data_IF_445808911787
#
_entry.id   IF_445808911787
#
_cell.length_a   1.000
_cell.length_b   1.000
_cell.length_c   1.000
_cell.angle_alpha   90.00
_cell.angle_beta   90.00
_cell.angle_gamma   90.00
#
_symmetry.space_group_name_H-M   'P 1'
#
loop_
_entity.id
_entity.type
_entity.pdbx_description
1 polymer ?
#
# COMPACT_ATOMS: atom_id res chain seq x y z
N UNK A 1 2.92 -16.77 -33.42
CA UNK A 1 3.84 -17.97 -32.72
C UNK A 1 4.89 -17.42 -31.99
N UNK A 2 5.77 -16.54 -32.44
CA UNK A 2 6.57 -16.14 -32.03
C UNK A 2 6.70 -14.97 -30.63
N UNK A 3 5.49 -14.08 -30.71
CA UNK A 3 5.25 -13.50 -29.55
C UNK A 3 4.70 -14.70 -28.35
N UNK A 4 4.01 -15.54 -28.55
CA UNK A 4 3.61 -16.43 -27.68
C UNK A 4 4.52 -16.97 -26.56
N UNK A 5 5.67 -17.72 -27.42
CA UNK A 5 6.56 -18.22 -26.98
C UNK A 5 7.57 -17.10 -25.96
N UNK A 6 7.37 -15.99 -26.31
CA UNK A 6 8.02 -14.63 -25.72
C UNK A 6 7.19 -14.52 -23.97
N UNK A 7 6.20 -14.27 -24.41
CA UNK A 7 5.04 -14.19 -22.89
C UNK A 7 4.74 -15.77 -22.15
N UNK A 8 5.09 -17.30 -22.97
CA UNK A 8 4.92 -18.21 -21.74
C UNK A 8 6.29 -17.98 -20.87
N UNK A 9 7.56 -17.57 -21.20
CA UNK A 9 8.94 -17.32 -20.77
C UNK A 9 8.64 -16.26 -20.19
N UNK A 10 8.31 -15.40 -20.03
CA UNK A 10 8.20 -14.22 -19.16
C UNK A 10 7.38 -14.71 -17.84
N UNK A 11 5.96 -15.33 -17.84
CA UNK A 11 4.99 -15.91 -16.76
C UNK A 11 5.98 -16.91 -16.38
N UNK A 12 6.70 -18.00 -16.78
CA UNK A 12 7.64 -18.52 -15.96
C UNK A 12 8.66 -18.04 -15.40
N UNK A 13 9.28 -17.27 -15.80
CA UNK A 13 10.26 -16.45 -15.25
C UNK A 13 9.50 -16.09 -13.85
N UNK A 14 8.35 -15.63 -13.77
CA UNK A 14 8.23 -14.75 -12.48
C UNK A 14 7.36 -15.74 -11.70
N UNK A 15 7.18 -16.78 -11.83
CA UNK A 15 6.79 -18.05 -11.31
C UNK A 15 8.23 -18.66 -10.22
N UNK A 16 8.97 -18.82 -11.48
CA UNK A 16 10.28 -19.23 -11.03
C UNK A 16 10.84 -18.22 -9.91
N UNK A 17 10.79 -16.55 -9.97
CA UNK A 17 11.01 -15.40 -8.96
C UNK A 17 10.37 -16.15 -8.06
N UNK A 18 9.03 -16.21 -7.69
CA UNK A 18 7.73 -16.22 -6.55
C UNK A 18 8.66 -17.32 -5.93
N UNK A 19 8.86 -18.62 -6.30
CA UNK A 19 9.30 -19.39 -5.65
C UNK A 19 10.76 -19.27 -5.16
N UNK A 20 11.25 -18.96 -5.64
CA UNK A 20 13.00 -18.34 -5.37
C UNK A 20 13.15 -17.36 -4.51
N UNK A 21 12.22 -16.76 -3.85
CA UNK A 21 12.13 -15.56 -2.90
C UNK A 21 12.43 -15.93 -1.75
N UNK A 22 13.11 -15.17 -0.86
CA UNK A 22 13.95 -15.99 0.57
C UNK A 22 12.91 -15.61 1.33
N UNK A 23 13.00 -17.27 2.48
CA UNK A 23 11.91 -17.32 3.55
C UNK A 23 13.10 -17.24 4.69
N UNK A 24 12.98 -16.97 6.00
CA UNK A 24 11.36 -16.00 6.45
C UNK A 24 11.67 -14.97 5.64
N UNK A 25 10.73 -13.88 5.43
CA UNK A 25 10.30 -12.70 4.84
C UNK A 25 11.22 -11.80 6.06
N UNK A 26 12.19 -11.01 5.61
CA UNK A 26 12.46 -9.82 6.71
C UNK A 26 11.45 -8.59 6.57
N UNK A 27 10.68 -7.83 7.41
CA UNK A 27 10.05 -6.70 7.11
C UNK A 27 11.39 -5.97 6.83
N UNK A 28 10.70 -4.43 5.93
CA UNK A 28 11.45 -3.57 4.78
C UNK A 28 11.29 -2.03 6.28
N UNK A 29 12.60 -1.39 5.86
CA UNK A 29 12.16 0.00 6.88
C UNK A 29 10.81 0.46 6.78
N UNK A 30 10.07 0.72 7.26
CA UNK A 30 8.99 1.40 8.10
C UNK A 30 9.01 2.65 7.43
N UNK A 31 9.82 3.71 6.12
CA UNK A 31 9.90 4.61 5.77
C UNK A 31 8.01 5.42 5.53
N UNK A 32 7.12 4.26 4.72
CA UNK A 32 5.89 4.55 4.63
C UNK A 32 5.09 4.96 6.18
N UNK A 33 5.42 3.63 7.25
CA UNK A 33 4.50 4.02 8.21
C UNK A 33 4.92 4.51 9.45
N UNK A 34 6.34 5.38 9.20
CA UNK A 34 6.72 6.39 9.68
C UNK A 34 5.56 7.58 9.14
N UNK A 35 5.90 7.75 8.11
CA UNK A 35 5.21 8.82 7.15
C UNK A 35 3.62 9.42 7.52
N UNK A 36 2.86 7.59 7.53
CA UNK A 36 1.76 8.09 8.04
C UNK A 36 1.60 7.92 9.66
N UNK A 37 2.42 7.88 10.55
CA UNK A 37 2.44 8.23 11.78
C UNK A 37 2.47 9.45 12.49
N UNK A 38 3.13 9.94 11.50
CA UNK A 38 3.55 11.50 11.56
C UNK A 38 2.31 12.39 11.19
N UNK A 39 1.51 12.01 10.32
CA UNK A 39 -0.12 12.92 10.10
C UNK A 39 -1.07 12.26 10.89
N UNK A 40 -0.58 11.13 11.79
CA UNK A 40 -2.12 10.43 12.23
C UNK A 40 -2.06 11.29 14.19
N UNK A 41 -0.59 11.92 14.06
CA UNK A 41 -0.22 12.19 15.39
C UNK A 41 0.64 11.64 16.65
N UNK A 42 0.68 10.19 15.73
CA UNK A 42 1.34 9.30 16.62
C UNK A 42 3.30 8.84 16.79
N UNK A 43 3.70 10.13 17.22
CA UNK A 43 5.01 10.82 17.44
C UNK A 43 5.37 9.59 17.94
N UNK A 44 5.34 8.87 18.90
CA UNK A 44 5.31 7.69 19.89
C UNK A 44 5.99 6.70 18.66
N UNK A 45 4.89 6.01 17.95
CA UNK A 45 5.38 5.27 16.51
C UNK A 45 5.96 5.84 15.46
N UNK A 46 6.26 6.92 15.62
CA UNK A 46 7.43 7.51 14.45
C UNK A 46 9.12 6.97 14.92
N UNK A 47 8.66 7.28 16.59
CA UNK A 47 10.41 6.80 16.69
C UNK A 47 10.83 5.89 16.86
N UNK A 48 9.41 4.68 17.55
CA UNK A 48 9.69 3.00 17.29
C UNK A 48 10.09 2.65 15.60
N UNK A 49 9.05 3.19 14.93
CA UNK A 49 9.60 2.82 13.61
C UNK A 49 10.99 3.37 12.85
N UNK A 50 11.51 4.24 13.36
CA UNK A 50 13.04 4.54 12.82
C UNK A 50 13.98 3.68 13.63
N UNK A 51 13.40 3.64 15.14
CA UNK A 51 14.48 2.89 16.25
C UNK A 51 14.24 1.24 15.48
N UNK A 52 13.24 0.59 14.73
CA UNK A 52 13.10 -0.71 14.56
C UNK A 52 13.68 -0.70 13.26
N UNK A 53 14.42 0.51 12.51
CA UNK A 53 15.12 -0.06 11.43
C UNK A 53 16.16 -0.46 11.58
N UNK A 54 16.68 -0.22 12.67
CA UNK A 54 18.24 -0.31 13.30
C UNK A 54 18.57 -1.62 14.17
N UNK A 55 17.07 -1.52 14.79
CA UNK A 55 17.68 -3.09 16.41
C UNK A 55 16.68 -4.10 15.93
N UNK A 56 15.43 -4.10 14.72
CA UNK A 56 14.44 -5.45 15.04
C UNK A 56 15.01 -6.58 14.14
N UNK A 57 15.40 -7.26 15.15
CA UNK A 57 15.86 -8.68 14.42
C UNK A 57 14.25 -9.40 13.47
N UNK A 58 14.81 -10.38 12.93
CA UNK A 58 13.27 -10.73 11.65
C UNK A 58 12.72 -11.18 12.73
N UNK A 59 11.51 -11.11 13.34
CA UNK A 59 10.53 -11.40 13.84
C UNK A 59 9.22 -12.29 13.51
N UNK A 60 9.71 -13.76 14.28
CA UNK A 60 9.24 -14.90 13.78
C UNK A 60 7.60 -14.70 14.33
N UNK A 61 7.09 -13.20 14.41
CA UNK A 61 5.88 -13.17 15.04
C UNK A 61 4.68 -14.19 13.97
N UNK A 62 3.67 -14.99 14.57
CA UNK A 62 2.50 -15.49 13.91
C UNK A 62 1.93 -14.17 12.76
N UNK A 63 1.99 -14.50 11.66
CA UNK A 63 1.44 -12.99 10.82
C UNK A 63 -0.24 -13.42 10.91
N UNK A 64 -0.78 -11.99 11.53
CA UNK A 64 -2.17 -12.19 11.38
C UNK A 64 -3.01 -12.43 10.63
N UNK A 65 -2.81 -12.35 9.19
CA UNK A 65 -3.77 -14.03 8.72
C UNK A 65 -3.84 -15.17 9.14
N UNK A 66 -2.77 -15.69 10.05
CA UNK A 66 -2.64 -17.33 10.52
C UNK A 66 -3.90 -17.33 12.04
N UNK A 67 -3.53 -16.01 12.77
CA UNK A 67 -4.99 -16.22 13.56
C UNK A 67 -6.63 -16.44 13.19
N UNK A 68 -6.83 -15.77 11.36
CA UNK A 68 -8.09 -15.71 10.64
C UNK A 68 -8.04 -17.46 10.54
N UNK A 69 -7.21 -17.94 9.52
CA UNK A 69 -6.81 -18.95 9.06
C UNK A 69 -7.36 -20.27 10.22
N UNK A 70 -6.29 -20.48 11.27
CA UNK A 70 -6.78 -21.02 12.33
C UNK A 70 -8.51 -21.35 12.86
N UNK A 71 -9.20 -19.50 13.16
CA UNK A 71 -10.49 -19.41 13.44
C UNK A 71 -11.19 -20.19 12.20
N UNK A 72 -11.01 -19.91 10.82
CA UNK A 72 -11.62 -20.24 9.86
C UNK A 72 -11.54 -21.88 9.74
N UNK A 73 -10.26 -22.33 10.23
CA UNK A 73 -10.57 -24.05 10.01
C UNK A 73 -10.97 -24.62 11.36
N UNK A 74 -11.16 -24.09 12.54
CA UNK A 74 -11.51 -24.63 13.82
C UNK A 74 -12.91 -24.44 13.72
N UNK A 75 -13.64 -23.48 12.93
CA UNK A 75 -15.23 -23.55 13.21
C UNK A 75 -15.69 -24.04 11.48
N UNK A 76 -14.86 -24.58 10.49
CA UNK A 76 -14.69 -25.45 9.34
C UNK A 76 -14.99 -26.74 9.61
N UNK A 77 -16.40 -27.51 9.33
CA UNK A 77 -16.28 -29.05 8.96
C UNK A 77 -15.10 -29.82 9.35
N UNK A 78 -14.81 -30.91 9.52
CA UNK A 78 -13.61 -31.46 9.11
C UNK A 78 -14.10 -32.87 8.86
N UNK A 79 -15.10 -33.23 8.00
CA UNK A 79 -15.19 -34.47 7.41
C UNK A 79 -13.96 -34.85 6.17
N UNK A 80 -13.50 -35.81 6.48
CA UNK A 80 -12.34 -36.44 5.56
C UNK A 80 -11.10 -36.05 5.62
N UNK A 81 -10.98 -35.28 6.81
CA UNK A 81 -8.91 -34.37 6.86
C UNK A 81 -9.01 -33.27 6.23
N UNK A 82 -9.91 -32.40 5.34
CA UNK A 82 -10.10 -31.46 4.68
C UNK A 82 -9.37 -30.50 5.04
N UNK A 83 -9.86 -30.00 6.81
CA UNK A 83 -8.98 -29.06 7.56
C UNK A 83 -7.54 -29.11 7.03
N UNK A 84 -6.91 -30.21 7.87
CA UNK A 84 -5.10 -30.78 7.40
C UNK A 84 -4.74 -30.73 5.84
N UNK A 85 -6.06 -30.97 4.88
CA UNK A 85 -5.06 -30.66 3.39
C UNK A 85 -5.38 -28.82 3.52
N UNK A 86 -6.37 -28.46 3.66
CA UNK A 86 -6.68 -26.63 3.81
C UNK A 86 -5.51 -26.14 4.41
N UNK A 87 -4.64 -26.56 5.68
CA UNK A 87 -3.80 -26.37 6.24
C UNK A 87 -2.49 -26.44 6.21
N UNK A 88 -2.42 -27.74 5.21
CA UNK A 88 -1.11 -27.99 4.74
C UNK A 88 -0.72 -27.63 3.29
N UNK A 89 -1.87 -27.30 2.48
CA UNK A 89 -1.65 -26.85 1.14
C UNK A 89 -1.97 -25.41 1.02
N UNK A 90 -3.17 -24.91 1.28
CA UNK A 90 -3.66 -23.77 0.48
C UNK A 90 -3.11 -22.57 1.86
N UNK A 91 -3.03 -22.92 2.95
CA UNK A 91 -2.63 -21.96 3.96
C UNK A 91 -1.27 -21.85 3.73
N UNK A 92 -0.30 -22.84 3.78
CA UNK A 92 1.15 -22.13 3.68
C UNK A 92 1.37 -21.20 2.13
N UNK A 93 0.37 -21.31 1.27
CA UNK A 93 0.51 -20.58 -0.45
C UNK A 93 0.26 -19.37 0.03
N UNK A 94 -0.85 -19.33 0.75
CA UNK A 94 -1.59 -17.78 1.02
C UNK A 94 -0.80 -16.91 1.83
N UNK A 95 -0.25 -17.77 3.22
CA UNK A 95 1.01 -16.89 4.11
C UNK A 95 1.87 -16.33 3.20
N UNK A 96 2.71 -17.27 2.47
CA UNK A 96 3.74 -17.19 1.76
C UNK A 96 3.38 -15.71 0.71
N UNK A 97 2.42 -15.86 -0.28
CA UNK A 97 2.05 -15.04 -1.32
C UNK A 97 1.31 -13.49 -0.44
N UNK A 98 0.60 -13.68 0.42
CA UNK A 98 0.65 -12.19 1.64
C UNK A 98 1.71 -11.87 2.04
N UNK A 99 2.24 -12.44 2.93
CA UNK A 99 3.55 -11.72 3.14
C UNK A 99 4.48 -11.33 2.38
N UNK A 100 4.72 -12.39 1.49
CA UNK A 100 5.68 -11.02 -0.01
C UNK A 100 4.73 -10.02 -0.10
N UNK A 101 3.58 -9.96 -0.51
CA UNK A 101 3.05 -8.67 -1.34
C UNK A 101 3.08 -7.86 -0.23
N UNK A 102 2.42 -7.89 1.44
CA UNK A 102 2.82 -6.98 2.03
C UNK A 102 4.35 -6.14 1.70
N UNK A 103 5.51 -6.95 2.11
CA UNK A 103 6.99 -6.55 1.98
C UNK A 103 7.04 -5.47 0.63
N UNK A 104 6.69 -6.02 -0.51
CA UNK A 104 6.80 -5.67 -1.69
C UNK A 104 5.72 -4.14 -1.59
N UNK A 105 4.30 -3.83 -1.01
CA UNK A 105 4.08 -3.57 -0.75
C UNK A 105 4.21 -1.83 0.31
N UNK A 106 5.10 -2.37 1.46
CA UNK A 106 6.03 -1.13 1.77
C UNK A 106 7.36 -0.99 1.42
N UNK A 107 7.98 -1.94 1.10
CA UNK A 107 9.23 -0.99 0.14
C UNK A 107 8.50 -0.80 -1.36
N UNK A 108 7.52 -0.54 -2.22
CA UNK A 108 7.18 -0.01 -3.19
C UNK A 108 6.41 1.50 -2.14
N UNK A 109 5.88 1.78 -1.19
CA UNK A 109 5.39 3.04 -0.70
C UNK A 109 6.63 3.50 -0.18
N UNK A 110 7.61 3.15 0.60
CA UNK A 110 8.56 3.56 1.51
C UNK A 110 9.62 4.24 -0.20
N UNK A 111 10.17 3.77 -0.87
CA UNK A 111 10.60 4.31 -2.30
C UNK A 111 9.94 5.43 -2.61
N UNK A 112 8.56 5.25 -3.22
CA UNK A 112 8.10 6.53 -3.57
C UNK A 112 8.63 7.99 -2.22
N UNK A 113 8.01 7.55 -1.16
CA UNK A 113 7.99 8.88 0.03
C UNK A 113 9.38 9.02 -0.22
N UNK A 114 10.25 8.32 0.20
CA UNK A 114 11.78 8.76 0.27
C UNK A 114 12.31 9.60 -1.09
N UNK A 115 11.74 9.28 -2.40
CA UNK A 115 12.45 10.01 -3.42
C UNK A 115 11.84 11.40 -3.50
N UNK A 116 10.40 11.33 -2.64
CA UNK A 116 9.75 13.02 -3.16
C UNK A 116 10.03 13.42 -1.65
N UNK A 117 10.75 13.07 -0.90
CA UNK A 117 11.20 13.84 0.35
C UNK A 117 12.97 13.88 0.57
N UNK A 118 13.16 13.59 -0.48
CA UNK A 118 14.65 13.37 -1.31
C UNK A 118 14.85 14.64 -1.75
N UNK A 119 14.16 14.80 -3.13
CA UNK A 119 13.64 15.99 -3.86
C UNK A 119 13.36 17.21 -3.57
N UNK A 120 12.48 17.06 -2.22
CA UNK A 120 12.50 18.02 -1.87
C UNK A 120 13.34 18.61 -0.86
N UNK A 121 14.29 17.96 -0.13
CA UNK A 121 15.41 18.35 0.49
C UNK A 121 16.45 18.73 -0.58
N UNK A 122 16.91 18.17 -1.74
CA UNK A 122 17.64 18.59 -2.35
C UNK A 122 17.10 20.23 -3.31
N UNK A 123 15.91 20.52 -3.35
CA UNK A 123 15.73 21.67 -3.47
C UNK A 123 15.86 23.13 -2.23
N UNK A 124 15.42 22.45 -1.22
CA UNK A 124 15.14 22.76 0.26
C UNK A 124 16.95 23.74 0.27
N UNK A 125 18.36 22.33 -0.03
CA UNK A 125 19.64 22.34 0.08
C UNK A 125 20.22 23.56 -0.84
N UNK A 126 19.81 23.74 -2.00
CA UNK A 126 19.76 24.64 -3.51
C UNK A 126 19.63 25.98 -2.73
N UNK A 127 18.07 26.18 -2.29
CA UNK A 127 17.72 27.41 -2.01
C UNK A 127 18.43 27.79 -0.50
N UNK A 128 18.72 27.39 0.18
CA UNK A 128 19.70 27.61 0.97
C UNK A 128 20.59 28.41 0.79
N UNK A 129 21.09 27.97 -0.08
CA UNK A 129 22.59 28.69 -0.43
C UNK A 129 22.08 30.53 -0.32
N UNK A 130 20.83 30.89 -0.70
CA UNK A 130 19.87 32.16 -1.06
C UNK A 130 20.70 32.91 0.66
N UNK A 131 20.27 32.25 1.51
CA UNK A 131 21.04 32.88 2.57
C UNK A 131 22.32 32.74 3.24
N UNK A 132 23.11 32.51 2.38
CA UNK A 132 24.39 32.64 2.41
C UNK A 132 25.14 34.16 1.92
N UNK A 133 25.47 34.82 2.86
CA UNK A 133 26.13 36.39 2.10
C UNK A 133 26.79 36.12 1.23
N UNK A 134 26.95 37.27 -0.01
CA UNK A 134 27.61 37.03 -0.94
C UNK A 134 29.69 37.42 -0.65
N UNK A 135 29.91 36.77 0.21
CA UNK A 135 31.71 37.45 0.48
C UNK A 135 32.00 35.89 0.25
N UNK A 136 33.56 36.12 -0.59
CA UNK A 136 34.22 34.92 -0.60
C UNK A 136 34.35 34.45 0.62
N UNK A 137 34.55 34.34 1.56
CA UNK A 137 34.22 33.63 3.05
C UNK A 137 33.09 32.50 3.00
N UNK A 138 32.20 32.70 2.40
CA UNK A 138 30.93 31.72 1.92
C UNK A 138 31.01 30.75 1.08
N UNK A 139 31.72 31.14 -0.08
CA UNK A 139 32.35 30.37 -0.98
C UNK A 139 32.34 28.61 -0.67
N UNK A 140 32.93 28.21 0.61
CA UNK A 140 33.06 26.66 0.82
C UNK A 140 31.45 26.49 0.98
N UNK A 141 30.42 26.93 1.75
CA UNK A 141 29.81 26.71 2.21
C UNK A 141 28.91 26.43 1.36
N UNK A 142 28.99 26.99 -0.10
CA UNK A 142 27.76 27.04 -1.46
C UNK A 142 28.69 25.57 -2.06
N UNK A 143 29.56 25.54 -1.69
CA UNK A 143 30.26 24.22 -2.52
C UNK A 143 29.76 22.72 -2.31
N UNK A 144 29.74 22.99 -0.46
CA UNK A 144 28.95 21.77 0.59
C UNK A 144 27.54 21.74 -0.03
N UNK A 145 26.96 22.94 -0.28
CA UNK A 145 25.45 22.97 -0.65
C UNK A 145 24.91 22.12 -1.81
N UNK A 146 25.99 22.46 -2.93
CA UNK A 146 25.97 21.80 -3.93
C UNK A 146 26.42 20.44 -4.05
N UNK A 147 27.13 19.88 -3.28
CA UNK A 147 27.71 18.79 -2.55
C UNK A 147 26.91 17.83 -1.99
N UNK A 148 25.99 18.36 -1.43
CA UNK A 148 24.81 17.49 -0.52
C UNK A 148 23.76 17.37 -1.85
N UNK A 149 23.30 18.23 -3.00
CA UNK A 149 22.30 18.43 -3.70
C UNK A 149 22.80 17.66 -4.68
N UNK A 150 24.11 17.44 -4.98
CA UNK A 150 24.61 16.16 -5.91
C UNK A 150 24.20 14.71 -5.55
N UNK A 151 24.73 14.68 -3.88
CA UNK A 151 24.20 13.85 -3.19
C UNK A 151 23.06 13.42 -2.93
N UNK A 152 22.18 13.90 -2.74
CA UNK A 152 20.55 13.91 -2.77
C UNK A 152 20.05 13.32 -3.98
N UNK A 153 20.32 13.84 -5.10
CA UNK A 153 19.45 13.59 -6.47
C UNK A 153 20.36 12.18 -7.31
N UNK A 154 21.62 12.11 -6.73
CA UNK A 154 22.07 10.79 -6.94
C UNK A 154 21.60 9.61 -6.11
N UNK A 155 21.39 9.68 -4.74
CA UNK A 155 20.64 8.84 -3.84
C UNK A 155 19.11 8.65 -4.77
N UNK A 156 18.55 9.48 -5.25
CA UNK A 156 17.11 9.39 -5.56
C UNK A 156 17.52 8.68 -7.32
N UNK A 157 18.41 9.06 -7.86
CA UNK A 157 18.45 7.84 -8.93
C UNK A 157 18.61 6.70 -8.23
N UNK A 158 19.72 6.22 -7.15
CA UNK A 158 20.04 5.00 -7.07
C UNK A 158 18.50 4.07 -6.83
N UNK A 159 18.14 4.93 -5.76
CA UNK A 159 16.54 4.28 -5.24
C UNK A 159 15.58 3.92 -6.56
N UNK A 160 15.65 5.08 -7.36
CA UNK A 160 14.85 4.74 -8.41
C UNK A 160 15.03 3.55 -9.44
N UNK A 161 15.97 3.10 -9.63
CA UNK A 161 17.54 2.38 -10.31
C UNK A 161 16.70 0.89 -9.67
N UNK A 162 17.40 0.73 -8.82
CA UNK A 162 16.83 -0.05 -7.30
C UNK A 162 15.58 -0.52 -7.68
N UNK A 163 14.19 0.24 -7.29
CA UNK A 163 12.91 -0.03 -7.01
C UNK A 163 12.77 -0.87 -8.67
N UNK A 164 13.38 -0.09 -9.86
CA UNK A 164 12.69 -0.46 -10.96
C UNK A 164 13.34 -2.07 -11.46
N UNK A 165 14.60 -2.49 -11.07
CA UNK A 165 15.53 -3.37 -11.58
C UNK A 165 14.65 -4.71 -10.29
N UNK A 166 14.43 -4.30 -9.19
CA UNK A 166 13.92 -5.41 -8.47
C UNK A 166 12.42 -5.80 -8.56
N UNK A 167 11.79 -4.75 -9.54
CA UNK A 167 10.59 -4.67 -10.24
C UNK A 167 9.39 -5.08 -8.77
N UNK A 168 9.74 -4.01 -8.04
CA UNK A 168 9.17 -3.81 -6.45
C UNK A 168 7.62 -3.67 -6.53
N UNK A 169 7.21 -2.94 -7.70
CA UNK A 169 5.54 -2.73 -8.08
C UNK A 169 5.19 -3.70 -8.81
N UNK A 170 5.46 -4.09 -9.51
CA UNK A 170 5.05 -5.48 -10.70
C UNK A 170 5.01 -6.92 -9.48
N UNK A 171 5.91 -7.16 -8.73
CA UNK A 171 6.31 -8.11 -7.67
C UNK A 171 4.76 -8.16 -6.39
N UNK A 172 4.99 -6.33 -5.74
CA UNK A 172 3.86 -5.88 -5.06
C UNK A 172 2.16 -6.46 -5.28
N UNK A 173 1.80 -5.95 -7.10
CA UNK A 173 0.92 -6.07 -7.54
C UNK A 173 0.34 -7.84 -7.58
N UNK A 174 1.41 -8.69 -8.60
CA UNK A 174 1.11 -9.71 -8.34
C UNK A 174 0.80 -10.36 -7.31
N UNK A 175 1.87 -10.26 -6.35
CA UNK A 175 1.76 -11.42 -4.94
C UNK A 175 0.51 -11.18 -3.99
N UNK A 176 0.53 -9.35 -4.21
CA UNK A 176 -0.94 -9.38 -3.49
C UNK A 176 -2.08 -10.24 -4.56
N UNK A 177 -2.69 -9.88 -5.59
CA UNK A 177 -3.55 -10.36 -6.35
C UNK A 177 -3.34 -12.17 -6.70
N UNK A 178 -2.37 -12.57 -6.14
CA UNK A 178 -2.30 -13.99 -5.75
C UNK A 178 -2.95 -14.30 -4.57
N UNK A 179 -2.46 -13.77 -3.60
CA UNK A 179 -2.99 -13.78 -1.83
C UNK A 179 -4.12 -13.71 -1.90
N UNK A 180 -5.03 -12.84 -2.70
CA UNK A 180 -6.67 -12.83 -3.04
C UNK A 180 -7.23 -13.57 -3.36
N UNK A 181 -6.80 -14.45 -4.48
CA UNK A 181 -7.06 -15.63 -5.57
C UNK A 181 -7.22 -16.55 -4.71
N UNK A 182 -6.23 -16.76 -3.56
CA UNK A 182 -5.99 -18.26 -2.61
C UNK A 182 -6.82 -18.05 -1.53
N UNK A 183 -7.66 -16.71 -1.28
CA UNK A 183 -8.32 -16.46 -0.22
C UNK A 183 -9.51 -17.47 -0.15
N UNK A 184 -10.61 -16.70 -0.71
CA UNK A 184 -11.71 -17.88 -1.08
C UNK A 184 -11.97 -18.73 -1.58
N UNK A 185 -10.31 -19.76 -1.69
CA UNK A 185 -10.46 -21.31 -2.47
C UNK A 185 -10.81 -21.60 -1.18
N UNK A 186 -10.48 -21.53 0.18
CA UNK A 186 -10.68 -22.12 1.63
C UNK A 186 -12.04 -22.55 1.86
N UNK A 187 -12.97 -21.52 1.63
CA UNK A 187 -14.33 -21.86 1.61
C UNK A 187 -15.21 -22.52 0.28
N UNK A 188 -14.37 -22.18 -1.04
CA UNK A 188 -14.64 -23.45 -2.19
C UNK A 188 -14.40 -24.84 -2.25
N UNK A 189 -13.01 -25.02 -1.91
CA UNK A 189 -12.70 -25.96 -1.90
C UNK A 189 -13.55 -26.81 -0.57
N UNK A 190 -14.07 -26.27 0.56
CA UNK A 190 -15.32 -27.79 0.73
C UNK A 190 -16.26 -27.94 0.34
N UNK A 191 -16.35 -27.62 -1.18
CA UNK A 191 -17.73 -27.52 -1.84
C UNK A 191 -17.28 -28.14 -3.06
N UNK A 192 -16.08 -28.86 -3.67
CA UNK A 192 -15.75 -28.82 -4.53
C UNK A 192 -15.69 -27.74 -5.87
N UNK A 193 -16.02 -26.76 -5.48
CA UNK A 193 -15.96 -25.69 -6.22
C UNK A 193 -14.75 -24.78 -6.44
N UNK A 194 -14.55 -24.20 -7.42
CA UNK A 194 -13.15 -23.25 -7.82
C UNK A 194 -13.98 -22.01 -8.68
N UNK A 195 -13.31 -20.67 -7.88
CA UNK A 195 -13.76 -19.20 -8.66
C UNK A 195 -13.27 -19.62 -10.26
N UNK A 196 -13.87 -19.44 -11.21
CA UNK A 196 -12.91 -19.21 -12.23
C UNK A 196 -13.07 -17.37 -12.22
N UNK A 197 -11.60 -17.21 -12.29
CA UNK A 197 -11.15 -15.60 -12.27
C UNK A 197 -11.95 -15.03 -13.16
N UNK A 198 -12.84 -13.68 -12.94
CA UNK A 198 -13.61 -12.87 -14.06
C UNK A 198 -12.26 -13.14 -15.50
N UNK A 199 -13.23 -12.80 -16.63
CA UNK A 199 -12.90 -11.89 -18.05
C UNK A 199 -12.34 -13.09 -18.73
N UNK A 200 -12.76 -12.93 -20.23
CA UNK A 200 -11.93 -14.13 -21.64
C UNK A 200 -10.65 -13.30 -21.23
N UNK A 201 -10.51 -12.67 -21.34
CA UNK A 201 -8.84 -11.60 -21.65
C UNK A 201 -7.64 -11.72 -20.53
N UNK A 202 -8.17 -12.71 -19.61
CA UNK A 202 -7.25 -12.66 -18.48
C UNK A 202 -7.68 -14.17 -17.71
N UNK A 203 -8.45 -14.84 -18.36
CA UNK A 203 -8.42 -16.28 -18.06
C UNK A 203 -7.92 -16.81 -19.60
N UNK A 204 -6.83 -16.70 -20.16
CA UNK A 204 -5.22 -16.86 -20.48
C UNK A 204 -3.98 -16.74 -19.99
N UNK A 205 -4.34 -17.78 -19.10
CA UNK A 205 -2.77 -18.25 -18.74
C UNK A 205 -1.89 -17.61 -18.10
N UNK A 206 -2.02 -17.15 -17.44
CA UNK A 206 -1.18 -16.13 -16.89
C UNK A 206 -0.13 -17.23 -15.37
N UNK A 207 0.57 -16.90 -14.91
CA UNK A 207 1.33 -18.07 -14.13
C UNK A 207 0.36 -17.75 -12.86
N UNK A 208 -0.50 -16.87 -12.13
CA UNK A 208 -1.23 -16.92 -11.27
C UNK A 208 -2.47 -17.88 -11.02
N UNK A 209 -2.85 -18.31 -12.04
CA UNK A 209 -4.01 -18.26 -12.22
C UNK A 209 -3.61 -20.45 -12.55
N UNK A 210 -2.29 -20.39 -13.14
CA UNK A 210 -1.75 -21.76 -13.18
C UNK A 210 -1.58 -21.87 -11.79
N UNK A 211 -0.86 -21.55 -11.05
CA UNK A 211 -0.43 -21.78 -9.61
C UNK A 211 -1.98 -21.71 -8.78
N UNK A 212 -2.87 -21.13 -8.86
CA UNK A 212 -4.33 -21.21 -7.95
C UNK A 212 -4.65 -22.47 -8.69
N UNK A 213 -4.44 -23.07 -9.93
CA UNK A 213 -5.15 -23.89 -10.45
C UNK A 213 -4.47 -25.61 -9.95
N UNK A 214 -3.46 -25.08 -10.24
CA UNK A 214 -2.50 -26.11 -9.26
C UNK A 214 -2.33 -26.78 -7.98
N UNK A 215 -2.89 -25.39 -6.94
CA UNK A 215 -3.29 -25.42 -5.77
C UNK A 215 -4.94 -26.63 -5.51
N UNK A 216 -5.54 -25.84 -6.12
CA UNK A 216 -7.16 -26.48 -5.98
C UNK A 216 -6.98 -28.19 -6.73
N UNK A 217 -6.30 -27.93 -7.91
CA UNK A 217 -6.03 -29.50 -7.89
C UNK A 217 -5.26 -30.41 -6.95
N UNK A 218 -3.97 -29.65 -6.22
CA UNK A 218 -3.46 -30.61 -4.83
C UNK A 218 -4.01 -30.71 -3.98
N UNK A 219 -5.06 -29.70 -3.48
CA UNK A 219 -6.09 -29.96 -2.27
C UNK A 219 -7.39 -31.03 -2.18
N UNK A 220 -7.49 -31.32 -3.93
CA UNK A 220 -8.19 -32.59 -4.14
C UNK A 220 -10.04 -32.05 -3.63
N UNK A 221 -10.95 -33.49 -3.72
CA UNK A 221 -12.19 -33.46 -4.24
C UNK A 221 -12.48 -33.12 -2.28
N UNK A 222 -13.60 -32.80 -1.52
CA UNK A 222 -13.87 -32.53 -0.38
C UNK A 222 -14.52 -34.60 -0.51
N UNK A 223 -14.17 -34.42 0.93
CA UNK A 223 -14.85 -35.83 0.84
C UNK A 223 -15.46 -36.09 2.86
N UNK A 224 -16.74 -36.37 2.46
CA UNK A 224 -17.77 -36.20 3.43
C UNK A 224 -19.58 -35.77 2.62
N UNK A 225 -20.19 -35.98 3.96
CA UNK A 225 -21.54 -35.43 3.16
C UNK A 225 -22.05 -34.39 3.84
N UNK A 226 -22.74 -33.33 2.59
CA UNK A 226 -23.18 -32.16 2.40
C UNK A 226 -24.11 -32.12 3.22
N UNK A 227 -24.53 -32.18 4.61
CA UNK A 227 -25.58 -31.88 5.19
C UNK A 227 -25.45 -30.69 6.04
N UNK A 228 -26.93 -30.84 6.41
CA UNK A 228 -27.25 -29.35 6.98
C UNK A 228 -26.44 -28.98 8.35
N UNK A 229 -25.98 -29.54 9.33
CA UNK A 229 -24.98 -29.17 10.13
C UNK A 229 -23.86 -28.89 9.45
N UNK A 230 -23.00 -29.82 8.31
CA UNK A 230 -22.22 -29.17 7.38
C UNK A 230 -21.95 -27.88 6.82
N UNK A 231 -22.98 -27.41 6.19
CA UNK A 231 -23.03 -26.41 5.91
C UNK A 231 -23.66 -25.04 6.67
N UNK A 232 -24.14 -25.13 7.44
CA UNK A 232 -24.26 -24.41 8.77
C UNK A 232 -22.82 -23.75 9.23
N UNK A 233 -22.16 -25.11 9.37
CA UNK A 233 -20.68 -24.87 10.30
C UNK A 233 -19.55 -23.96 9.32
N UNK A 234 -19.88 -24.48 8.32
CA UNK A 234 -19.39 -23.25 6.82
C UNK A 234 -19.63 -22.11 6.57
N UNK A 235 -20.41 -22.20 6.63
CA UNK A 235 -21.90 -20.32 6.56
C UNK A 235 -21.27 -20.04 7.89
N UNK A 236 -21.45 -20.08 8.84
CA UNK A 236 -20.74 -19.46 10.24
C UNK A 236 -19.56 -18.97 10.09
N UNK A 237 -18.99 -20.16 9.54
CA UNK A 237 -16.70 -19.71 9.32
C UNK A 237 -16.78 -18.87 8.35
N UNK A 238 -17.30 -18.55 7.13
CA UNK A 238 -17.24 -17.47 6.14
C UNK A 238 -18.09 -16.84 6.31
N UNK A 239 -18.87 -16.64 7.02
CA UNK A 239 -19.80 -15.51 7.80
C UNK A 239 -18.86 -14.78 8.63
N UNK A 240 -18.08 -15.23 9.67
CA UNK A 240 -17.66 -14.68 10.99
C UNK A 240 -16.03 -14.52 10.17
N UNK A 241 -15.10 -15.40 9.79
CA UNK A 241 -13.76 -15.40 9.13
C UNK A 241 -13.27 -14.73 8.11
N UNK A 242 -14.34 -14.62 7.54
CA UNK A 242 -13.96 -14.21 5.81
C UNK A 242 -14.61 -12.76 6.08
N UNK A 243 -15.96 -12.87 6.11
CA UNK A 243 -16.79 -11.46 5.81
C UNK A 243 -16.92 -10.12 7.19
N UNK A 244 -17.15 -11.41 7.80
CA UNK A 244 -16.94 -9.91 9.52
C UNK A 244 -15.93 -9.31 9.63
N UNK A 245 -14.80 -10.56 9.41
CA UNK A 245 -13.02 -10.19 9.70
C UNK A 245 -12.88 -8.79 8.17
N UNK A 246 -13.45 -8.52 7.26
CA UNK A 246 -12.77 -8.14 6.35
C UNK A 246 -13.81 -6.59 6.68
N UNK A 247 -15.01 -6.81 6.61
CA UNK A 247 -15.28 -5.66 7.22
C UNK A 247 -14.95 -4.56 7.80
N UNK A 248 -14.60 -5.58 9.27
CA UNK A 248 -13.79 -4.50 10.22
C UNK A 248 -11.79 -4.06 9.87
N UNK A 249 -11.81 -5.06 9.15
CA UNK A 249 -10.02 -4.57 8.78
C UNK A 249 -10.25 -3.11 7.86
N UNK A 250 -11.75 -3.57 6.42
CA UNK A 250 -11.86 -2.43 5.90
C UNK A 250 -12.07 -0.84 6.40
N UNK A 251 -12.92 -1.00 7.77
CA UNK A 251 -13.43 -0.02 8.50
C UNK A 251 -12.09 0.86 9.34
N UNK A 252 -11.26 0.15 9.89
CA UNK A 252 -9.92 0.36 10.22
C UNK A 252 -9.05 1.12 8.88
N UNK A 253 -9.10 0.43 7.89
CA UNK A 253 -8.06 0.93 7.19
C UNK A 253 -8.69 2.12 6.26
N UNK A 254 -9.90 2.53 6.17
CA UNK A 254 -10.24 3.90 5.96
C UNK A 254 -10.42 4.60 6.90
N UNK A 255 -10.45 4.31 7.86
CA UNK A 255 -10.27 5.81 8.51
C UNK A 255 -8.83 6.15 9.16
N UNK A 256 -7.85 5.08 9.00
CA UNK A 256 -6.73 5.29 8.83
C UNK A 256 -5.88 6.25 8.08
N UNK A 257 -6.95 5.47 6.86
CA UNK A 257 -6.83 6.44 5.30
C UNK A 257 -6.97 7.83 5.36
N UNK A 258 -8.60 8.22 5.84
CA UNK A 258 -8.83 9.22 6.09
C UNK A 258 -8.24 10.17 6.80
N UNK A 259 -7.79 10.25 7.77
CA UNK A 259 -6.81 10.51 9.35
C UNK A 259 -5.77 11.14 8.11
N UNK A 260 -5.00 10.41 7.70
CA UNK A 260 -3.96 10.51 6.61
C UNK A 260 -3.77 11.65 5.43
N UNK A 261 -5.21 11.29 4.98
CA UNK A 261 -5.83 12.61 3.89
C UNK A 261 -6.15 13.91 4.62
N UNK A 262 -6.62 13.75 5.46
CA UNK A 262 -6.99 15.11 6.23
C UNK A 262 -6.05 16.04 6.65
N UNK A 263 -4.90 14.85 7.30
CA UNK A 263 -3.50 15.52 7.80
C UNK A 263 -2.59 16.41 6.35
N UNK A 264 -2.78 15.43 5.26
CA UNK A 264 -1.70 16.21 4.30
C UNK A 264 -2.34 17.19 3.44
N UNK A 265 -3.94 17.13 3.64
CA UNK A 265 -4.71 18.66 2.98
C UNK A 265 -4.34 19.56 3.94
N UNK A 266 -4.92 19.28 5.22
CA UNK A 266 -4.70 20.65 6.71
C UNK A 266 -3.32 21.24 6.35
N UNK A 267 -1.87 20.54 6.39
CA UNK A 267 -0.91 20.49 6.23
C UNK A 267 -0.39 21.50 4.86
N UNK A 268 -0.82 20.98 3.70
CA UNK A 268 -0.76 22.00 2.47
C UNK A 268 -1.62 23.39 2.40
N UNK A 269 -2.55 23.23 3.31
CA UNK A 269 -3.11 24.68 3.44
C UNK A 269 -2.32 25.34 3.96
N UNK A 270 -1.82 24.60 5.40
CA UNK A 270 -1.10 26.12 6.48
C UNK A 270 0.08 26.49 5.34
N UNK A 271 0.73 25.71 4.42
CA UNK A 271 1.60 25.68 3.76
C UNK A 271 1.60 27.16 2.49
N UNK A 272 0.27 26.81 2.03
CA UNK A 272 -0.24 27.85 1.04
C UNK A 272 -0.51 28.74 1.61
N UNK A 273 -1.19 29.03 2.63
CA UNK A 273 -2.09 30.69 3.09
C UNK A 273 -0.86 31.14 3.71
N UNK A 274 0.02 30.35 4.58
CA UNK A 274 1.46 30.75 5.35
C UNK A 274 2.37 31.62 4.56
N UNK A 275 2.30 30.85 3.19
CA UNK A 275 3.70 31.69 2.20
C UNK A 275 2.63 32.33 1.54
N UNK A 276 1.50 32.79 1.07
CA UNK A 276 0.77 34.39 0.94
C UNK A 276 0.95 34.74 1.83
N UNK A 277 0.46 35.13 3.39
CA UNK A 277 0.80 35.61 4.40
C UNK A 277 1.90 36.15 4.26
N UNK A 278 2.71 35.31 4.41
CA UNK A 278 4.41 35.89 4.52
C UNK A 278 4.52 37.21 3.70
N UNK A 279 4.48 36.45 2.85
CA UNK A 279 4.54 37.38 0.78
C UNK A 279 3.91 38.60 1.11
N UNK A 280 2.64 38.52 1.26
CA UNK A 280 1.88 39.72 1.58
C UNK A 280 2.18 40.33 2.54
N UNK A 281 2.69 39.84 4.05
CA UNK A 281 2.95 40.95 4.95
C UNK A 281 4.66 41.87 4.30
N UNK A 282 5.25 40.69 3.80
CA UNK A 282 6.66 41.09 3.10
C UNK A 282 6.44 42.25 2.28
N UNK A 283 5.82 42.41 1.29
CA UNK A 283 5.18 43.15 0.29
C UNK A 283 5.12 44.53 0.67
N UNK A 284 4.29 44.32 1.96
CA UNK A 284 3.60 45.90 2.14
C UNK A 284 4.83 46.38 3.46
N UNK A 285 5.47 45.55 3.99
CA UNK A 285 6.73 46.36 4.48
C UNK A 285 7.92 46.43 3.86
N UNK A 286 7.88 45.60 2.26
CA UNK A 286 8.91 46.66 1.77
C UNK A 286 8.46 47.97 0.75
N UNK A 287 6.81 47.73 0.81
CA UNK A 287 6.37 49.37 -0.07
C UNK A 287 6.17 50.58 1.15
N UNK A 288 6.09 50.25 2.32
CA UNK A 288 6.09 50.62 3.75
C UNK A 288 7.36 51.74 3.62
N UNK A 289 8.53 51.26 3.46
CA UNK A 289 10.27 51.10 3.23
C UNK A 289 10.33 52.09 2.29
N UNK A 290 9.71 51.49 1.30
CA UNK A 290 9.95 52.48 -0.04
C UNK A 290 9.30 53.96 -0.20
N UNK A 291 8.34 54.18 0.41
CA UNK A 291 7.62 55.39 0.32
C UNK A 291 8.37 56.09 2.40
N UNK A 292 8.79 55.47 2.87
CA UNK A 292 8.90 56.01 4.02
C UNK A 292 10.37 56.77 4.04
N UNK A 293 10.78 56.21 3.16
CA UNK A 293 12.53 57.08 3.00
C UNK A 293 13.19 56.55 4.55
N UNK A 294 12.57 55.65 4.98
CA UNK A 294 13.23 55.18 6.76
C UNK A 294 14.14 54.62 6.95
N UNK A 295 15.28 54.72 7.06
CA UNK A 295 16.58 53.90 7.21
C UNK A 295 16.58 52.68 7.84
N UNK A 296 16.08 53.01 9.08
CA UNK A 296 16.14 51.57 10.28
C UNK A 296 15.18 50.72 9.45
N UNK A 297 13.57 50.85 9.02
CA UNK A 297 13.37 49.95 8.46
C UNK A 297 13.91 49.28 6.75
N UNK A 298 14.67 50.11 6.01
CA UNK A 298 15.75 49.76 5.19
C UNK A 298 16.59 48.69 5.51
N UNK A 299 17.29 48.66 6.51
CA UNK A 299 18.14 48.12 6.86
C UNK A 299 17.32 46.81 7.31
N UNK A 300 16.57 46.56 8.12
CA UNK A 300 15.79 45.39 8.09
C UNK A 300 15.25 44.51 7.13
N UNK A 301 14.28 45.54 6.09
CA UNK A 301 14.21 45.03 5.05
C UNK A 301 15.05 43.73 4.07
N UNK A 302 16.49 44.77 4.22
CA UNK A 302 17.11 44.17 3.12
C UNK A 302 17.71 42.71 3.95
N UNK A 303 17.92 43.01 5.16
CA UNK A 303 18.18 41.52 6.20
C UNK A 303 17.15 40.45 5.92
N UNK A 304 15.46 41.04 5.82
CA UNK A 304 14.95 40.01 5.88
C UNK A 304 14.65 39.25 4.54
N UNK A 305 15.05 40.11 3.45
CA UNK A 305 15.38 39.54 1.97
C UNK A 305 15.02 37.78 1.96
N UNK A 306 16.30 37.65 2.02
CA UNK A 306 16.83 35.98 2.01
C UNK A 306 15.73 35.20 2.49
N UNK A 307 15.39 35.23 3.71
CA UNK A 307 14.67 34.44 4.38
C UNK A 307 13.10 34.63 3.95
N UNK A 308 12.44 35.76 3.57
CA UNK A 308 11.68 35.83 3.00
C UNK A 308 11.90 34.93 1.50
N UNK A 309 12.47 35.22 0.73
CA UNK A 309 12.63 34.10 -0.36
C UNK A 309 13.20 33.03 -0.10
N UNK A 310 13.42 32.52 0.88
CA UNK A 310 14.01 31.22 1.43
C UNK A 310 12.65 30.15 1.72
N UNK A 311 11.89 30.86 2.42
CA UNK A 311 10.42 31.04 3.33
C UNK A 311 9.42 30.19 1.87
N UNK A 312 9.06 31.72 1.30
CA UNK A 312 8.59 31.43 -0.24
C UNK A 312 8.48 30.70 -1.11
N UNK A 313 10.03 29.90 -1.25
CA UNK A 313 10.54 28.97 -2.03
C UNK A 313 10.29 27.70 -0.95
N UNK A 314 10.79 27.43 0.03
CA UNK A 314 10.77 26.34 0.64
C UNK A 314 9.21 25.67 1.24
N UNK A 315 8.61 26.35 1.69
CA UNK A 315 7.18 25.83 2.06
C UNK A 315 6.01 25.38 0.27
N UNK A 316 6.46 25.86 -1.00
CA UNK A 316 5.62 25.26 -1.89
C UNK A 316 6.03 24.37 -2.14
N UNK A 317 7.40 23.94 -2.30
CA UNK A 317 8.67 22.52 -2.39
C UNK A 317 8.17 21.70 -1.62
N UNK A 318 8.34 21.80 -0.22
CA UNK A 318 7.40 20.91 1.09
C UNK A 318 6.25 20.29 0.50
N UNK A 319 5.12 21.40 0.17
CA UNK A 319 3.93 21.32 -0.22
C UNK A 319 3.51 20.79 -1.73
N UNK A 320 4.43 20.41 -2.40
CA UNK A 320 4.63 19.71 -3.94
C UNK A 320 4.53 18.61 -3.59
N UNK A 321 5.64 18.12 -2.55
CA UNK A 321 6.28 17.08 -2.62
C UNK A 321 5.03 16.17 -1.53
N UNK A 322 4.48 16.63 -0.54
CA UNK A 322 3.12 15.85 0.18
C UNK A 322 2.11 15.63 -0.83
N UNK A 323 1.78 16.95 -1.37
CA UNK A 323 0.48 16.41 -2.79
C UNK A 323 1.21 15.44 -3.68
N UNK A 324 2.47 15.23 -3.73
CA UNK A 324 3.33 13.99 -5.11
C UNK A 324 3.21 12.59 -3.97
N UNK A 325 2.76 12.78 -2.86
CA UNK A 325 3.01 11.77 -2.06
C UNK A 325 1.81 11.21 -2.11
N UNK A 326 0.50 12.08 -1.83
CA UNK A 326 -0.93 12.10 -1.45
C UNK A 326 -1.64 11.02 -3.23
N UNK A 327 -0.99 11.92 -4.01
CA UNK A 327 -1.59 11.62 -5.14
C UNK A 327 -1.16 9.86 -5.50
N UNK A 328 0.37 9.59 -5.30
CA UNK A 328 0.76 8.22 -5.48
C UNK A 328 0.28 7.23 -4.66
N UNK A 329 0.11 7.67 -3.12
CA UNK A 329 -0.66 6.89 -2.17
C UNK A 329 -2.33 6.38 -2.57
N UNK A 330 -2.41 7.44 -3.01
CA UNK A 330 -4.04 7.60 -3.43
C UNK A 330 -5.17 6.75 -1.74
N UNK A 331 -4.95 7.92 -1.06
CA UNK A 331 -5.62 7.46 0.08
C UNK A 331 -7.08 7.72 0.15
N UNK A 332 -7.85 8.63 -0.59
CA UNK A 332 -8.42 8.93 -1.08
C UNK A 332 -9.87 7.93 -1.65
N UNK A 333 -8.91 7.16 -2.55
CA UNK A 333 -9.36 6.44 -3.49
C UNK A 333 -9.76 4.95 -2.79
N UNK A 334 -8.70 5.12 -1.86
CA UNK A 334 -8.64 3.62 -0.80
C UNK A 334 -9.55 3.55 -0.22
N UNK A 335 -9.52 4.91 1.14
CA UNK A 335 -11.16 5.16 1.43
C UNK A 335 -12.15 5.14 0.64
N UNK A 336 -12.48 5.80 -0.64
CA UNK A 336 -13.85 5.36 -0.92
C UNK A 336 -13.72 4.02 -1.48
N UNK A 337 -13.22 3.36 -1.85
CA UNK A 337 -13.19 1.91 -2.40
C UNK A 337 -13.36 0.89 -1.08
N UNK A 338 -12.66 1.28 0.15
CA UNK A 338 -13.24 0.50 1.25
C UNK A 338 -14.60 0.88 1.94
N UNK A 339 -15.26 1.74 1.78
CA UNK A 339 -16.56 1.89 1.81
C UNK A 339 -17.53 1.27 0.79
N UNK A 340 -16.88 1.39 -0.41
CA UNK A 340 -18.06 0.42 -1.37
C UNK A 340 -17.75 -1.30 -0.83
N UNK A 341 -16.88 -1.30 -0.90
CA UNK A 341 -16.68 -2.92 -0.02
C UNK A 341 -17.19 -3.64 0.85
N UNK A 342 -16.89 -2.34 1.80
CA UNK A 342 -18.11 -2.42 3.39
C UNK A 342 -19.05 -2.81 2.83
N UNK A 343 -19.97 -1.91 2.14
CA UNK A 343 -21.21 -2.16 2.16
C UNK A 343 -21.47 -3.35 0.98
N UNK A 344 -21.25 -3.65 -0.15
CA UNK A 344 -20.49 -5.20 -0.41
C UNK A 344 -21.17 -6.42 0.46
N UNK A 345 -19.97 -6.05 1.43
CA UNK A 345 -19.88 -7.04 2.09
C UNK A 345 -20.82 -7.57 3.15
N UNK A 346 -21.71 -6.49 3.61
CA UNK A 346 -22.45 -6.58 4.35
C UNK A 346 -24.23 -6.72 3.59
N UNK A 347 -23.93 -6.73 2.27
CA UNK A 347 -25.29 -7.48 1.58
C UNK A 347 -25.10 -8.81 1.69
N UNK A 348 -23.33 -9.44 1.24
CA UNK A 348 -22.81 -10.37 1.44
C UNK A 348 -23.36 -11.19 3.01
N UNK A 349 -23.09 -10.53 4.07
CA UNK A 349 -23.22 -11.28 5.45
C UNK A 349 -24.92 -11.48 5.45
N UNK A 350 -25.81 -10.73 4.75
CA UNK A 350 -27.24 -10.98 4.88
C UNK A 350 -27.66 -12.40 3.95
N UNK A 351 -27.00 -12.31 2.71
CA UNK A 351 -27.12 -13.29 2.26
C UNK A 351 -26.86 -14.62 2.83
N UNK A 352 -25.82 -14.73 3.21
CA UNK A 352 -25.08 -15.75 4.10
C UNK A 352 -25.90 -16.34 5.32
N UNK A 353 -26.34 -15.23 5.70
CA UNK A 353 -27.46 -15.51 7.06
C UNK A 353 -28.94 -16.18 6.52
N UNK A 354 -29.18 -15.28 5.33
CA UNK A 354 -30.58 -16.23 4.33
C UNK A 354 -30.64 -18.21 4.24
N UNK A 355 -28.92 -18.33 3.93
CA UNK A 355 -28.57 -19.29 3.43
C UNK A 355 -28.73 -20.56 4.28
N UNK A 356 -28.28 -19.78 5.53
CA UNK A 356 -27.46 -20.55 6.45
C UNK A 356 -29.55 -20.73 7.30
N UNK A 357 -30.66 -20.55 6.80
CA UNK A 357 -31.51 -20.91 7.50
C UNK A 357 -32.50 -21.97 6.79
N UNK A 358 -32.26 -21.68 5.23
CA UNK A 358 -32.60 -22.32 4.25
C UNK A 358 -31.87 -24.14 4.43
N UNK A 359 -30.56 -23.77 4.10
CA UNK A 359 -29.72 -25.08 4.79
C UNK A 359 -29.61 -25.99 3.31
N UNK A 360 -30.24 -25.52 2.28
CA UNK A 360 -29.80 -26.04 0.85
C UNK A 360 -28.81 -26.04 0.14
N UNK A 361 -28.35 -26.82 -0.61
CA UNK A 361 -26.95 -27.39 -1.05
C UNK A 361 -26.73 -26.11 -2.56
N UNK A 362 -27.85 -25.86 -3.04
CA UNK A 362 -27.83 -24.78 -3.51
C UNK A 362 -27.84 -23.17 -3.83
N UNK A 363 -28.81 -22.89 -2.63
CA UNK A 363 -28.55 -21.53 -1.97
C UNK A 363 -26.82 -21.09 -1.11
N UNK A 364 -26.96 -22.60 -0.38
CA UNK A 364 -25.07 -22.51 -0.07
C UNK A 364 -24.34 -22.12 -0.67
N UNK A 365 -24.36 -23.02 -1.79
CA UNK A 365 -23.58 -22.89 -2.74
C UNK A 365 -23.65 -21.43 -3.75
N UNK A 366 -24.58 -20.81 -3.61
CA UNK A 366 -24.89 -19.44 -4.66
C UNK A 366 -24.20 -18.30 -3.58
N UNK A 367 -24.22 -18.49 -2.26
CA UNK A 367 -23.80 -17.54 -1.51
C UNK A 367 -22.70 -17.52 -1.59
N UNK A 368 -22.06 -18.29 -1.66
CA UNK A 368 -20.28 -19.15 -1.48
C UNK A 368 -19.90 -19.03 -2.82
N UNK A 369 -20.25 -18.89 -3.69
CA UNK A 369 -19.96 -18.19 -5.28
C UNK A 369 -19.87 -16.80 -5.45
N UNK A 370 -21.20 -15.76 -4.91
CA UNK A 370 -21.40 -14.76 -5.05
C UNK A 370 -20.45 -13.98 -4.13
N UNK A 371 -19.90 -14.66 -2.65
CA UNK A 371 -18.99 -13.71 -1.82
C UNK A 371 -17.77 -13.82 -2.14
N UNK A 372 -17.23 -15.13 -3.27
CA UNK A 372 -15.95 -15.44 -3.85
C UNK A 372 -15.77 -14.49 -5.13
N UNK A 373 -17.00 -14.00 -5.87
CA UNK A 373 -16.85 -13.11 -6.96
C UNK A 373 -16.78 -12.00 -6.95
N UNK A 374 -17.45 -11.08 -5.55
CA UNK A 374 -17.16 -9.76 -4.76
C UNK A 374 -15.63 -9.87 -4.81
N UNK A 375 -14.86 -11.07 -4.22
CA UNK A 375 -13.79 -10.83 -4.17
C UNK A 375 -12.49 -10.34 -4.70
N UNK A 376 -13.17 -11.61 -6.49
CA UNK A 376 -12.59 -11.37 -7.41
C UNK A 376 -12.71 -10.08 -8.10
N UNK A 377 -13.40 -9.23 -8.14
CA UNK A 377 -14.12 -8.63 -8.63
C UNK A 377 -13.34 -7.11 -7.60
N UNK A 378 -13.01 -7.48 -6.49
CA UNK A 378 -12.16 -6.46 -5.90
C UNK A 378 -10.77 -6.50 -6.51
N UNK A 379 -10.04 -7.99 -6.21
CA UNK A 379 -9.33 -8.17 -7.67
C UNK A 379 -8.99 -7.47 -8.35
N UNK A 380 -10.10 -7.58 -9.95
CA UNK A 380 -10.02 -7.04 -10.81
C UNK A 380 -9.82 -5.28 -10.28
N UNK A 381 -10.80 -4.78 -9.66
CA UNK A 381 -10.69 -3.34 -9.60
C UNK A 381 -8.74 -2.54 -8.95
N UNK A 382 -8.57 -3.63 -7.71
CA UNK A 382 -7.36 -3.55 -7.44
C UNK A 382 -6.31 -3.14 -8.46
N UNK A 383 -6.14 -4.54 -9.49
CA UNK A 383 -5.62 -4.60 -10.30
C UNK A 383 -5.18 -3.44 -11.60
N UNK A 384 -6.98 -2.87 -12.27
CA UNK A 384 -6.54 -1.91 -13.04
C UNK A 384 -6.28 -0.76 -11.98
N UNK A 385 -6.37 -0.40 -11.09
CA UNK A 385 -6.15 0.72 -10.34
C UNK A 385 -4.48 0.76 -10.11
N UNK A 386 -3.89 -0.02 -9.63
CA UNK A 386 -2.65 -0.23 -9.11
C UNK A 386 -1.73 -0.99 -10.58
N UNK A 387 -2.11 -1.55 -11.55
CA UNK A 387 -1.16 -2.26 -13.06
C UNK A 387 -1.01 -1.23 -13.95
N UNK A 388 -1.41 0.18 -13.71
CA UNK A 388 -1.17 1.98 -14.54
C UNK A 388 -0.06 2.12 -13.62
N UNK A 389 -0.22 2.59 -12.16
CA UNK A 389 0.35 3.14 -11.58
C UNK A 389 2.02 2.76 -11.61
N UNK A 390 3.42 3.55 -12.27
CA UNK A 390 4.29 2.64 -11.97
C UNK A 390 5.33 3.64 -11.04
N UNK A 391 6.54 3.15 -10.34
CA UNK A 391 7.62 3.84 -9.99
C UNK A 391 8.28 5.35 -11.06
N UNK A 392 7.92 6.53 -11.19
CA UNK A 392 8.16 7.08 -11.86
C UNK A 392 9.33 7.96 -11.10
N UNK A 393 10.12 8.83 -11.69
CA UNK A 393 10.97 9.75 -11.30
C UNK A 393 10.04 11.02 -11.29
N UNK A 394 10.26 11.70 -9.78
CA UNK A 394 10.07 12.98 -9.54
C UNK A 394 9.89 13.89 -10.49
N UNK A 395 8.97 14.22 -11.03
CA UNK A 395 8.99 15.76 -12.17
C UNK A 395 8.35 16.81 -12.19
#
# INVERSE_FOLDING_TARGET
>A
PAGVAGAARSERAKLEAFLAEPWPVRHEPPVHEAFCALFRGEWRAVGQALVSTVVRPPILEPHPSEGEWVEFINGSPDEGHQALRLKRVLHRRFVIADLLAERYAERYRGLFVAMYLLSACAVLAAIFGLLLPGSHATLGWKIVLVLLEIVLLTSILLLYRQGRRDEVHARFVDYRALAQALRPMRALATFAEHAQSGGPARAAGGWRSWYQSATAREIGLPQGHLGATYQDSLLRSVAKAEVGRRIADHSVSRAAAQQVEHGLHQFGHVLFFGTMGILGLAAVLFLATYISHDEGLGEWSLAAKPWVGFLAAAAPTIGAALVAIRFTADFAGQAQHSEEMVADLEDRQLELTAARQKQDFETTRAALLSTARLQAEDVEAFLALYGRKHLALPG
#
